data_IF_535753439735
#
_entry.id   IF_535753439735
#
_cell.length_a   1.000
_cell.length_b   1.000
_cell.length_c   1.000
_cell.angle_alpha   90.00
_cell.angle_beta   90.00
_cell.angle_gamma   90.00
#
_symmetry.space_group_name_H-M   'P 1'
#
loop_
_entity.id
_entity.type
_entity.pdbx_description
1 polymer ?
#
# COMPACT_ATOMS: atom_id res chain seq x y z
N UNK A 1 10.80 -0.78 -17.48
CA UNK A 1 9.79 -1.00 -17.38
C UNK A 1 9.14 -1.41 -15.99
N UNK A 2 9.75 -2.30 -15.43
CA UNK A 2 9.64 -2.73 -13.57
C UNK A 2 9.98 -1.68 -12.73
N UNK A 3 11.67 -0.99 -13.25
CA UNK A 3 11.78 -0.31 -12.09
C UNK A 3 11.00 1.04 -12.16
N UNK A 4 10.32 1.29 -12.99
CA UNK A 4 9.43 2.58 -12.63
C UNK A 4 8.21 2.24 -12.64
N UNK A 5 7.08 1.28 -12.97
CA UNK A 5 6.30 0.67 -12.46
C UNK A 5 6.17 0.50 -10.86
N UNK A 6 8.07 0.09 -10.16
CA UNK A 6 8.10 -0.52 -8.95
C UNK A 6 7.88 1.10 -7.82
N UNK A 7 8.35 2.52 -8.33
CA UNK A 7 8.53 3.38 -7.92
C UNK A 7 7.71 4.14 -7.97
N UNK A 8 6.61 4.12 -8.69
CA UNK A 8 5.03 4.77 -8.86
C UNK A 8 4.70 3.47 -7.68
N UNK A 9 4.40 2.46 -7.83
CA UNK A 9 3.66 1.93 -6.86
C UNK A 9 3.88 2.33 -5.48
N UNK A 10 5.24 2.14 -5.02
CA UNK A 10 5.75 2.60 -4.14
C UNK A 10 5.79 4.29 -3.21
N UNK A 11 5.78 5.27 -4.24
CA UNK A 11 5.22 6.50 -3.89
C UNK A 11 4.09 6.50 -3.73
N UNK A 12 3.25 5.98 -4.74
CA UNK A 12 1.57 6.21 -4.77
C UNK A 12 1.14 7.23 -4.34
N UNK A 13 -0.31 6.92 -3.84
CA UNK A 13 -1.38 7.97 -3.37
C UNK A 13 -0.88 7.68 -1.95
N UNK A 14 -0.13 6.81 -1.04
CA UNK A 14 -0.23 7.32 0.18
C UNK A 14 -0.10 8.49 1.13
N UNK A 15 1.13 9.02 0.16
CA UNK A 15 2.39 10.24 1.07
C UNK A 15 1.11 11.49 0.96
N UNK A 16 0.27 11.34 -0.48
CA UNK A 16 -0.58 12.55 -0.91
C UNK A 16 -1.63 12.63 0.56
N UNK A 17 -2.34 11.12 0.63
CA UNK A 17 -3.47 10.55 1.49
C UNK A 17 -3.26 11.30 3.02
N UNK A 18 -1.69 10.46 3.34
CA UNK A 18 -1.09 11.31 4.59
C UNK A 18 -0.81 12.31 4.85
N UNK A 19 0.36 13.21 4.57
CA UNK A 19 1.26 14.10 4.56
C UNK A 19 0.46 15.59 5.61
N UNK A 20 -0.90 15.53 4.75
CA UNK A 20 -1.88 16.55 5.53
C UNK A 20 -2.15 15.79 6.93
N UNK A 21 -2.75 14.52 6.77
CA UNK A 21 -2.83 14.12 8.22
C UNK A 21 -1.56 13.99 9.57
N UNK A 22 -0.97 13.56 9.16
CA UNK A 22 0.23 13.44 9.55
C UNK A 22 0.70 14.80 10.22
N UNK A 23 0.87 16.26 9.35
CA UNK A 23 1.25 17.61 8.88
C UNK A 23 0.43 17.81 10.56
N UNK A 24 -1.06 17.82 10.54
CA UNK A 24 -2.27 18.11 11.17
C UNK A 24 -2.11 17.55 13.13
N UNK A 25 -1.37 16.52 13.31
CA UNK A 25 -1.00 15.64 14.42
C UNK A 25 0.22 16.20 14.47
N UNK A 26 1.17 16.01 14.22
CA UNK A 26 2.57 16.29 14.30
C UNK A 26 2.92 17.79 14.50
N UNK A 27 2.24 18.61 13.51
CA UNK A 27 3.00 20.66 13.51
C UNK A 27 4.12 19.95 13.11
N UNK A 28 5.52 20.95 13.49
CA UNK A 28 6.67 21.31 13.17
C UNK A 28 7.68 19.65 13.40
N UNK A 29 7.46 18.93 13.90
CA UNK A 29 7.77 17.54 14.40
C UNK A 29 7.58 16.75 13.14
N UNK A 30 6.68 17.22 12.02
CA UNK A 30 6.04 15.87 10.89
C UNK A 30 7.32 15.92 9.92
N UNK A 31 8.25 16.42 9.54
CA UNK A 31 9.38 16.33 8.87
C UNK A 31 10.19 15.02 9.91
N UNK A 32 10.68 15.11 10.89
CA UNK A 32 10.71 14.42 11.77
C UNK A 32 10.20 13.24 11.97
N UNK A 33 9.17 12.55 11.87
CA UNK A 33 8.20 11.58 11.72
C UNK A 33 8.48 10.90 10.93
N UNK A 34 8.35 11.65 9.42
CA UNK A 34 9.06 11.23 7.78
C UNK A 34 10.08 10.24 8.13
N UNK A 35 10.90 11.27 8.46
CA UNK A 35 12.84 10.59 8.40
C UNK A 35 12.65 9.60 9.41
N UNK A 36 12.25 9.39 10.99
CA UNK A 36 12.32 7.86 11.65
C UNK A 36 11.44 7.10 10.95
N UNK A 37 10.08 7.04 10.29
CA UNK A 37 9.47 6.34 9.18
C UNK A 37 10.12 5.56 9.04
N UNK A 38 11.21 6.28 7.74
CA UNK A 38 12.22 6.07 6.80
C UNK A 38 12.86 4.81 7.50
N UNK A 39 13.61 5.71 8.23
CA UNK A 39 14.68 4.57 8.60
C UNK A 39 14.34 3.32 8.87
N UNK A 40 13.04 3.56 9.91
CA UNK A 40 12.20 1.75 10.06
C UNK A 40 11.80 1.11 8.78
N UNK A 41 11.73 1.91 7.63
CA UNK A 41 11.22 1.00 6.64
C UNK A 41 12.69 0.85 5.82
N UNK A 42 13.90 1.40 6.21
CA UNK A 42 15.01 1.17 5.17
C UNK A 42 15.41 -0.58 5.64
N UNK A 43 14.86 -0.74 6.88
CA UNK A 43 16.03 -2.56 7.81
C UNK A 43 14.66 -3.31 6.91
N UNK A 44 13.54 -2.76 6.55
CA UNK A 44 12.15 -3.89 6.31
C UNK A 44 13.12 -3.95 4.68
N UNK A 45 13.11 -2.90 4.41
CA UNK A 45 13.35 -2.91 2.90
C UNK A 45 14.46 -3.63 2.34
N UNK A 46 15.54 -3.74 3.04
CA UNK A 46 16.64 -4.05 2.98
C UNK A 46 16.24 -6.00 3.53
N UNK A 47 15.65 -6.15 4.51
CA UNK A 47 15.23 -7.16 4.44
C UNK A 47 14.40 -7.93 3.41
N UNK A 48 13.83 -7.41 2.76
CA UNK A 48 12.78 -8.10 1.41
C UNK A 48 13.60 -7.91 0.43
N UNK A 49 14.74 -7.08 0.21
CA UNK A 49 15.74 -7.18 -0.53
C UNK A 49 16.39 -8.41 -0.47
N UNK A 50 16.80 -9.11 0.08
CA UNK A 50 17.56 -9.99 0.27
C UNK A 50 16.73 -11.22 0.09
N UNK A 51 15.59 -11.70 0.47
CA UNK A 51 14.36 -12.31 0.44
C UNK A 51 14.57 -12.30 -0.99
N UNK A 52 13.76 -11.47 -1.49
CA UNK A 52 13.44 -11.47 -3.12
C UNK A 52 14.96 -11.79 -3.75
N UNK A 53 15.82 -11.77 -3.55
CA UNK A 53 17.30 -11.73 -4.30
C UNK A 53 17.50 -13.58 -4.58
N UNK A 54 17.04 -14.08 -3.00
CA UNK A 54 17.65 -15.51 -2.73
C UNK A 54 15.70 -16.26 -3.18
N UNK A 55 14.39 -15.77 -3.25
CA UNK A 55 13.48 -16.47 -3.82
C UNK A 55 12.65 -15.57 -5.17
N UNK A 56 13.51 -15.67 -5.81
CA UNK A 56 12.57 -14.78 -6.83
C UNK A 56 11.61 -15.54 -7.59
N UNK A 57 10.33 -15.67 -6.50
CA UNK A 57 8.77 -15.92 -7.15
C UNK A 57 7.86 -15.12 -6.47
N UNK A 58 6.81 -15.08 -7.32
CA UNK A 58 6.16 -13.68 -7.77
C UNK A 58 5.00 -13.83 -6.11
N UNK A 59 4.96 -14.57 -5.08
CA UNK A 59 4.46 -14.88 -4.22
C UNK A 59 4.40 -13.96 -2.96
N UNK A 60 5.79 -13.23 -3.26
CA UNK A 60 5.91 -12.73 -2.27
C UNK A 60 5.85 -12.90 -0.56
N UNK A 61 5.36 -12.53 0.74
CA UNK A 61 5.68 -12.82 2.06
C UNK A 61 5.28 -14.51 2.22
N UNK A 62 4.36 -14.97 1.87
CA UNK A 62 3.71 -16.61 1.57
C UNK A 62 4.22 -17.30 1.51
N UNK A 63 5.61 -17.19 0.43
CA UNK A 63 6.47 -17.69 -0.44
C UNK A 63 7.96 -17.95 0.75
N UNK A 64 7.90 -16.59 1.51
CA UNK A 64 8.90 -16.67 2.56
C UNK A 64 8.57 -17.34 3.96
N UNK A 65 7.41 -17.49 3.98
CA UNK A 65 7.08 -17.75 4.95
C UNK A 65 7.08 -19.65 4.96
N UNK A 66 7.04 -20.31 3.82
CA UNK A 66 6.66 -21.40 3.61
C UNK A 66 8.07 -21.59 3.39
N UNK A 67 9.30 -21.12 3.12
CA UNK A 67 10.71 -21.50 2.86
C UNK A 67 11.33 -21.23 4.43
N UNK A 68 10.94 -20.54 4.97
CA UNK A 68 11.59 -20.35 6.38
C UNK A 68 10.82 -21.51 7.28
N UNK A 69 9.29 -21.68 7.37
CA UNK A 69 8.96 -22.77 8.62
C UNK A 69 8.78 -23.67 8.15
N UNK A 70 8.35 -24.10 6.67
CA UNK A 70 7.66 -25.40 6.35
C UNK A 70 6.52 -25.84 6.77
N UNK A 71 5.78 -24.74 6.98
CA UNK A 71 4.28 -24.82 7.90
C UNK A 71 3.12 -24.71 6.97
N UNK A 72 2.24 -25.22 5.95
CA UNK A 72 1.43 -25.10 4.69
C UNK A 72 0.50 -24.15 5.76
N UNK A 73 0.01 -23.91 7.21
CA UNK A 73 -1.13 -23.54 7.48
C UNK A 73 -1.22 -21.93 7.69
N UNK A 74 0.50 -21.87 8.30
CA UNK A 74 1.21 -20.64 8.07
C UNK A 74 1.38 -19.87 7.10
N UNK A 75 1.36 -20.37 5.91
CA UNK A 75 2.04 -19.88 4.39
C UNK A 75 0.15 -19.45 4.00
N UNK A 76 -0.81 -20.30 4.52
CA UNK A 76 -2.41 -20.09 3.90
C UNK A 76 -2.81 -18.26 4.53
N UNK A 77 -2.23 -18.53 5.92
CA UNK A 77 -2.72 -17.54 7.04
C UNK A 77 -1.97 -16.14 6.30
N UNK A 78 -1.35 -16.31 6.20
CA UNK A 78 0.26 -14.95 5.60
C UNK A 78 -0.68 -14.91 4.15
N UNK A 79 -0.85 -15.42 2.93
CA UNK A 79 -1.09 -15.29 2.23
C UNK A 79 -2.54 -14.66 2.15
N UNK A 80 -3.21 -14.58 3.21
CA UNK A 80 -4.99 -14.19 3.43
C UNK A 80 -4.66 -12.87 4.08
N UNK A 81 -3.55 -12.84 4.90
CA UNK A 81 -3.49 -11.54 6.00
C UNK A 81 -3.12 -10.35 4.09
N UNK A 82 -1.91 -11.21 3.42
CA UNK A 82 -1.49 -9.94 2.81
C UNK A 82 -2.99 -9.63 1.74
N UNK A 83 -3.71 -10.55 1.40
CA UNK A 83 -4.59 -10.04 0.42
C UNK A 83 -5.47 -9.11 0.96
N UNK A 84 -6.13 -9.52 2.14
CA UNK A 84 -6.53 -8.27 3.34
C UNK A 84 -6.14 -6.94 3.13
N UNK A 85 -4.80 -7.60 3.58
CA UNK A 85 -4.00 -5.87 3.63
C UNK A 85 -4.00 -5.16 2.29
N UNK A 86 -4.06 -5.51 1.18
CA UNK A 86 -3.83 -5.26 -0.50
C UNK A 86 -5.18 -4.31 -0.47
N UNK A 87 -6.72 -4.99 0.16
CA UNK A 87 -7.84 -4.58 0.12
C UNK A 87 -8.14 -3.34 1.07
N UNK A 88 -7.36 -3.21 2.03
CA UNK A 88 -7.54 -2.29 2.91
C UNK A 88 -7.01 -1.31 2.07
N UNK A 89 -5.84 -1.37 1.98
CA UNK A 89 -4.57 -0.34 1.40
C UNK A 89 -5.67 0.54 -0.10
N UNK A 90 -6.31 -0.69 -0.97
CA UNK A 90 -7.03 0.26 -2.08
C UNK A 90 -7.88 0.96 -1.91
N UNK A 91 -9.02 0.87 -0.72
CA UNK A 91 -10.20 1.25 0.08
C UNK A 91 -9.35 3.01 0.83
N UNK A 92 -8.36 2.34 1.55
CA UNK A 92 -7.92 3.71 1.54
C UNK A 92 -7.67 4.80 0.85
N UNK A 93 -6.51 4.40 0.10
CA UNK A 93 -6.33 5.42 -1.57
C UNK A 93 -7.77 5.57 -2.22
N UNK A 94 -8.70 4.80 -2.07
CA UNK A 94 -9.78 5.20 -3.27
C UNK A 94 -10.74 6.23 -1.92
N UNK A 95 -10.93 6.51 -0.75
CA UNK A 95 -11.54 7.10 0.22
C UNK A 95 -10.50 8.30 0.08
N UNK A 96 -8.84 8.77 -0.48
CA UNK A 96 -8.03 9.31 -0.15
C UNK A 96 -8.22 10.60 -1.28
N UNK A 97 -8.87 9.27 -2.49
CA UNK A 97 -8.89 10.47 -3.88
C UNK A 97 -10.13 10.59 -3.72
N UNK A 98 -11.51 10.08 -3.35
CA UNK A 98 -12.26 11.08 -3.23
C UNK A 98 -12.66 12.03 -3.00
N UNK A 99 -11.48 12.24 -1.68
CA UNK A 99 -11.79 13.65 -0.50
C UNK A 99 -10.65 15.09 -1.36
N UNK A 100 -9.72 14.58 -2.26
CA UNK A 100 -9.71 15.60 -3.56
C UNK A 100 -10.98 15.87 -4.34
N UNK A 101 -11.43 14.89 -5.08
CA UNK A 101 -12.46 15.39 -5.56
C UNK A 101 -13.58 15.88 -4.96
N UNK A 102 -14.11 16.02 -3.89
CA UNK A 102 -14.57 16.73 -3.21
C UNK A 102 -14.40 18.21 -2.95
N UNK A 103 -13.34 18.41 -3.39
CA UNK A 103 -12.87 20.00 -3.39
C UNK A 103 -13.32 20.59 -4.40
N UNK A 104 -13.54 19.91 -5.77
CA UNK A 104 -14.01 20.65 -7.27
C UNK A 104 -15.41 20.23 -7.37
N UNK A 105 -16.13 19.39 -6.79
CA UNK A 105 -17.28 19.10 -7.10
C UNK A 105 -18.02 18.04 -5.79
N UNK A 106 -19.23 18.69 -5.49
CA UNK A 106 -19.76 18.45 -4.41
C UNK A 106 -20.61 17.32 -4.39
N UNK A 107 -20.41 15.95 -4.79
CA UNK A 107 -20.79 14.63 -4.75
C UNK A 107 -21.35 14.13 -3.65
N UNK A 108 -22.10 13.12 -2.84
CA UNK A 108 -21.91 12.71 -1.86
C UNK A 108 -20.97 11.31 -2.04
N UNK A 109 -20.08 11.25 -0.72
CA UNK A 109 -19.35 10.25 -0.26
C UNK A 109 -19.29 8.74 -1.10
N UNK A 110 -20.86 8.13 -1.10
CA UNK A 110 -20.85 6.93 -1.53
C UNK A 110 -21.01 6.93 -2.95
N UNK A 111 -21.61 8.33 -3.62
CA UNK A 111 -21.38 7.76 -4.96
C UNK A 111 -20.20 8.03 -5.73
N UNK A 112 -19.34 8.56 -4.93
CA UNK A 112 -17.74 9.13 -5.37
C UNK A 112 -17.14 7.25 -5.34
N UNK A 113 -17.29 6.85 -4.16
CA UNK A 113 -16.10 6.35 -4.00
C UNK A 113 -16.45 4.71 -4.81
N UNK A 114 -18.19 4.51 -5.03
CA UNK A 114 -18.47 3.12 -5.74
C UNK A 114 -18.24 3.54 -7.19
N UNK A 115 -18.25 4.87 -7.67
CA UNK A 115 -18.05 5.32 -8.97
C UNK A 115 -16.13 4.60 -9.56
N UNK A 116 -15.03 5.72 -8.11
CA UNK A 116 -14.26 5.45 -8.66
C UNK A 116 -13.75 4.13 -8.20
N UNK A 117 -14.22 2.95 -7.42
CA UNK A 117 -14.37 1.34 -6.98
C UNK A 117 -14.70 0.92 -7.94
N UNK A 118 -15.68 0.91 -8.82
CA UNK A 118 -15.84 0.70 -9.95
C UNK A 118 -15.03 0.70 -11.49
N UNK A 119 -14.73 1.86 -11.38
CA UNK A 119 -13.69 2.46 -12.26
C UNK A 119 -12.65 1.78 -12.62
N UNK A 120 -12.07 1.28 -11.64
CA UNK A 120 -10.21 0.40 -11.13
C UNK A 120 -11.00 -0.81 -11.43
N UNK A 121 -11.85 -0.95 -10.86
CA UNK A 121 -12.33 -2.28 -11.04
C UNK A 121 -12.48 -3.15 -12.70
N UNK A 122 -13.41 -2.10 -13.57
CA UNK A 122 -13.17 -2.57 -15.01
C UNK A 122 -11.96 -2.06 -15.73
N UNK A 123 -10.96 -1.67 -14.68
CA UNK A 123 -9.74 -1.45 -15.62
C UNK A 123 -9.26 -2.14 -15.30
N UNK A 124 -8.84 -2.79 -14.19
CA UNK A 124 -8.18 -4.45 -13.69
C UNK A 124 -8.72 -5.16 -14.28
N UNK A 125 -10.09 -5.46 -14.93
CA UNK A 125 -10.56 -7.14 -15.70
C UNK A 125 -9.66 -6.31 -17.31
N UNK A 126 -9.49 -5.54 -17.55
CA UNK A 126 -9.37 -5.11 -19.20
C UNK A 126 -7.87 -5.53 -19.44
#
# INVERSE_FOLDING_TARGET
MLILYGLGTTIGGGIYALVGKVAARAGMLAPLSFVAAALLSAFTALAFAELSSRYPKSAGEAVYVQQAFNKKSLTVVIGMLVILNGCISADALANGFVGYLQVFVSIPDWIAIVTVTAALGLLAIW
#
